data_IF_732609712154
#
_entry.id   IF_732609712154
#
_cell.length_a   1.000
_cell.length_b   1.000
_cell.length_c   1.000
_cell.angle_alpha   90.00
_cell.angle_beta   90.00
_cell.angle_gamma   90.00
#
_symmetry.space_group_name_H-M   'P 1'
#
loop_
_entity.id
_entity.type
_entity.pdbx_description
1 polymer ?
#
# COMPACT_ATOMS: atom_id res chain seq x y z
N UNK A 1 -6.27 -10.12 -22.51
CA UNK A 1 -4.80 -10.53 -22.19
C UNK A 1 -4.91 -9.55 -21.18
N UNK A 2 -3.93 -9.56 -19.48
CA UNK A 2 -4.28 -8.99 -18.34
C UNK A 2 -3.23 -7.75 -18.87
N UNK A 3 -4.16 -6.53 -18.38
CA UNK A 3 -3.55 -4.76 -18.59
C UNK A 3 -3.59 -5.13 -17.13
N UNK A 4 -2.89 -3.71 -16.85
CA UNK A 4 -2.06 -2.73 -15.83
C UNK A 4 -2.75 -1.45 -16.45
N UNK A 5 -3.80 -0.73 -15.64
CA UNK A 5 -4.36 0.41 -15.72
C UNK A 5 -3.57 1.20 -14.76
N UNK A 6 -3.12 2.55 -14.52
CA UNK A 6 -2.95 3.34 -13.16
C UNK A 6 -3.99 3.97 -12.86
N UNK A 7 -4.13 3.39 -11.51
CA UNK A 7 -5.87 4.27 -10.91
C UNK A 7 -5.22 5.67 -9.99
N UNK A 8 -3.85 5.24 -9.48
CA UNK A 8 -3.73 5.76 -8.35
C UNK A 8 -2.03 6.45 -8.20
N UNK A 9 -1.25 7.45 -7.43
CA UNK A 9 -0.40 7.09 -6.34
C UNK A 9 -0.67 8.39 -5.43
N UNK A 10 0.68 7.03 -4.71
CA UNK A 10 0.67 7.27 -3.07
C UNK A 10 1.74 7.82 -2.62
N UNK A 11 1.83 9.04 -1.70
CA UNK A 11 2.78 9.35 -1.40
C UNK A 11 2.93 9.33 0.47
N UNK A 12 3.72 9.12 1.29
CA UNK A 12 3.48 8.79 2.93
C UNK A 12 4.63 8.51 3.36
N UNK A 13 4.45 9.26 4.64
CA UNK A 13 5.95 8.76 5.68
C UNK A 13 5.24 7.23 6.54
N UNK A 14 6.23 6.70 6.78
CA UNK A 14 6.22 5.37 7.02
C UNK A 14 6.65 5.53 8.67
N UNK A 15 5.92 5.33 9.93
CA UNK A 15 6.21 5.21 11.45
C UNK A 15 6.49 3.78 12.22
N UNK A 16 7.65 3.33 12.45
CA UNK A 16 8.18 1.79 12.45
C UNK A 16 7.93 1.67 14.01
N UNK A 17 7.12 0.33 14.42
CA UNK A 17 6.89 0.15 15.84
C UNK A 17 7.05 -1.55 15.62
N UNK A 18 8.47 -1.98 15.77
CA UNK A 18 9.16 -2.88 16.41
C UNK A 18 8.37 -3.37 17.29
N UNK A 19 8.40 -4.88 16.89
CA UNK A 19 7.20 -5.82 18.11
C UNK A 19 7.94 -6.80 18.78
N UNK A 20 8.76 -7.34 18.01
CA UNK A 20 9.68 -8.06 17.85
C UNK A 20 9.95 -10.00 17.25
N UNK A 21 10.67 -10.36 17.44
CA UNK A 21 10.68 -12.26 16.91
C UNK A 21 9.52 -12.72 17.19
N UNK A 22 9.57 -13.66 15.86
CA UNK A 22 8.70 -14.49 15.80
C UNK A 22 9.52 -15.85 15.04
N UNK A 23 8.92 -17.27 15.24
CA UNK A 23 9.52 -18.18 14.29
C UNK A 23 9.60 -17.42 12.62
N UNK A 24 8.90 -16.83 12.19
CA UNK A 24 8.48 -16.37 10.60
C UNK A 24 9.29 -15.08 10.30
N UNK A 25 9.96 -14.59 11.22
CA UNK A 25 11.26 -13.26 11.14
C UNK A 25 10.66 -12.17 12.04
N UNK A 26 10.85 -10.96 11.91
CA UNK A 26 11.09 -9.92 13.24
C UNK A 26 9.74 -9.20 12.81
N UNK A 27 8.39 -9.06 13.48
CA UNK A 27 7.27 -8.50 13.46
C UNK A 27 7.80 -7.20 13.60
N UNK A 28 6.92 -5.92 12.42
CA UNK A 28 6.76 -4.72 12.66
C UNK A 28 5.59 -4.52 12.08
N UNK A 29 4.55 -3.44 13.16
CA UNK A 29 3.91 -2.63 12.54
C UNK A 29 4.39 -1.49 12.18
N UNK A 30 3.87 -0.74 10.76
CA UNK A 30 4.64 -0.19 10.16
C UNK A 30 3.25 1.11 10.15
N UNK A 31 2.89 1.96 10.70
CA UNK A 31 2.05 3.26 10.44
C UNK A 31 2.43 3.82 9.16
N UNK A 32 1.47 4.36 8.20
CA UNK A 32 1.91 5.11 7.55
C UNK A 32 0.66 6.37 7.50
N UNK A 33 1.01 7.66 6.81
CA UNK A 33 0.18 8.85 7.07
C UNK A 33 0.86 10.03 5.27
N UNK A 34 -0.17 10.21 4.34
CA UNK A 34 0.13 10.89 3.64
C UNK A 34 -1.12 11.16 2.33
N UNK A 35 -0.78 11.20 1.24
CA UNK A 35 -1.75 11.81 0.45
C UNK A 35 -1.87 10.92 -0.91
N UNK A 36 -2.91 10.51 -1.82
CA UNK A 36 -3.22 9.97 -2.96
C UNK A 36 -3.51 11.01 -3.74
N UNK A 37 -3.03 10.91 -5.27
CA UNK A 37 -3.69 11.61 -6.39
C UNK A 37 -4.27 10.68 -7.50
N UNK A 38 -4.58 10.55 -8.54
CA UNK A 38 -5.59 10.12 -9.09
C UNK A 38 -6.11 10.72 -10.46
N UNK A 39 -5.75 10.11 -11.87
CA UNK A 39 -7.06 10.54 -12.69
C UNK A 39 -8.42 10.38 -12.58
N UNK A 40 -8.95 9.96 -11.45
CA UNK A 40 -10.58 9.72 -11.39
C UNK A 40 -10.60 10.79 -10.11
N UNK A 41 -9.95 11.73 -9.32
CA UNK A 41 -10.71 13.05 -8.88
C UNK A 41 -9.50 13.89 -8.65
N UNK A 42 -9.90 14.56 -8.40
CA UNK A 42 -9.74 16.24 -8.35
C UNK A 42 -8.45 16.44 -6.74
N UNK A 43 -7.18 16.81 -7.32
CA UNK A 43 -6.45 16.99 -6.12
C UNK A 43 -6.19 16.22 -4.77
N UNK A 44 -5.54 16.19 -3.93
CA UNK A 44 -4.69 15.59 -3.06
C UNK A 44 -6.19 14.61 -2.41
N UNK A 45 -6.08 13.50 -2.09
CA UNK A 45 -6.79 13.00 -1.11
C UNK A 45 -5.92 11.95 0.05
N UNK A 46 -6.36 12.16 1.63
CA UNK A 46 -5.64 11.61 2.49
C UNK A 46 -5.51 10.15 2.67
N UNK A 47 -4.39 9.77 3.08
CA UNK A 47 -4.08 8.28 2.95
C UNK A 47 -3.63 8.35 4.66
N UNK A 48 -4.20 6.71 4.99
CA UNK A 48 -3.67 6.33 6.25
C UNK A 48 -3.42 4.73 6.56
N UNK A 49 -2.99 4.28 6.75
CA UNK A 49 -3.32 2.75 6.85
C UNK A 49 -2.00 2.19 7.77
N UNK A 50 -1.85 0.85 8.72
CA UNK A 50 -0.97 0.10 8.86
C UNK A 50 -0.67 -1.67 8.37
N UNK A 51 0.50 -1.29 8.03
CA UNK A 51 1.09 -2.51 7.74
C UNK A 51 1.53 -3.37 8.66
N UNK A 52 1.08 -4.50 9.00
CA UNK A 52 1.89 -5.55 9.74
C UNK A 52 2.70 -6.85 9.02
N UNK A 53 4.19 -5.82 9.17
CA UNK A 53 4.64 -6.43 8.36
C UNK A 53 5.37 -7.69 9.39
N UNK A 54 6.29 -8.94 8.57
CA UNK A 54 7.52 -9.54 9.15
C UNK A 54 8.52 -9.40 7.92
N UNK A 55 9.92 -8.91 8.84
CA UNK A 55 11.11 -8.95 8.56
C UNK A 55 11.76 -10.19 8.18
N UNK A 56 11.59 -10.89 7.41
CA UNK A 56 12.25 -12.57 7.35
C UNK A 56 14.14 -12.54 7.50
N UNK A 57 14.65 -13.63 7.29
CA UNK A 57 15.94 -13.76 7.26
C UNK A 57 16.93 -13.36 6.31
N UNK A 58 16.23 -13.38 4.89
CA UNK A 58 16.54 -12.98 3.87
C UNK A 58 15.99 -11.41 2.95
N UNK A 59 16.28 -10.57 4.54
CA UNK A 59 16.02 -9.44 4.52
C UNK A 59 14.43 -9.06 3.23
N UNK A 60 13.53 -9.91 2.83
CA UNK A 60 12.49 -9.90 2.78
C UNK A 60 11.26 -9.14 3.49
N UNK A 61 10.51 -8.19 3.63
CA UNK A 61 9.00 -7.94 4.12
C UNK A 61 7.72 -9.18 3.50
N UNK A 62 7.30 -9.74 4.44
CA UNK A 62 6.36 -10.28 4.12
C UNK A 62 5.06 -9.36 4.84
N UNK A 63 4.36 -8.83 3.80
CA UNK A 63 3.00 -7.53 3.93
C UNK A 63 1.70 -7.91 4.53
N UNK A 64 0.99 -7.35 5.11
CA UNK A 64 -0.41 -7.16 4.99
C UNK A 64 -0.91 -5.75 5.76
N UNK A 65 -1.86 -5.16 4.95
CA UNK A 65 -1.59 -3.78 5.12
C UNK A 65 -3.26 -3.86 5.14
N UNK A 66 -3.47 -2.68 5.95
CA UNK A 66 -5.29 -2.38 6.19
C UNK A 66 -5.34 -0.68 5.85
N UNK A 67 -5.82 0.03 5.05
CA UNK A 67 -5.64 1.47 4.99
C UNK A 67 -6.49 1.80 4.50
N UNK A 68 -6.89 3.47 4.28
CA UNK A 68 -7.80 4.35 3.67
C UNK A 68 -7.43 5.23 2.78
N UNK A 69 -7.75 5.45 1.77
CA UNK A 69 -7.50 6.91 0.79
C UNK A 69 -9.11 7.40 0.99
N UNK A 70 -9.25 9.07 1.03
CA UNK A 70 -10.24 10.09 1.41
C UNK A 70 -10.62 9.72 2.60
N UNK A 71 -11.84 10.79 3.04
CA UNK A 71 -12.17 10.73 4.16
C UNK A 71 -13.70 11.05 4.22
N UNK A 72 -14.70 10.59 4.87
CA UNK A 72 -15.91 10.87 4.79
C UNK A 72 -16.61 10.09 3.39
N UNK A 73 -17.32 10.67 2.61
CA UNK A 73 -18.08 10.02 1.26
C UNK A 73 -16.91 9.88 0.31
N UNK A 74 -16.05 10.17 0.34
CA UNK A 74 -15.13 9.71 -0.16
C UNK A 74 -13.66 8.76 0.07
N UNK A 75 -14.29 8.30 0.67
CA UNK A 75 -13.19 7.05 1.77
C UNK A 75 -13.22 6.22 1.02
N UNK A 76 -12.40 4.93 0.15
CA UNK A 76 -11.95 3.99 -0.36
C UNK A 76 -11.19 3.30 0.83
N UNK A 77 -11.66 2.49 1.62
CA UNK A 77 -10.88 1.60 2.17
C UNK A 77 -10.33 0.75 1.73
N UNK A 78 -9.36 -0.39 1.90
CA UNK A 78 -8.42 -1.01 1.44
C UNK A 78 -7.86 -2.05 2.04
N UNK A 79 -7.85 -3.28 1.83
CA UNK A 79 -6.89 -4.26 2.11
C UNK A 79 -6.20 -4.79 0.92
N UNK A 80 -4.59 -4.51 1.69
CA UNK A 80 -3.39 -5.07 0.61
C UNK A 80 -2.58 -6.09 1.51
N UNK A 81 -1.48 -6.82 0.39
CA UNK A 81 -0.74 -7.90 0.81
C UNK A 81 0.43 -8.34 -0.07
N UNK A 82 1.59 -8.72 0.44
CA UNK A 82 2.38 -8.77 -0.88
C UNK A 82 3.84 -8.80 0.03
N UNK A 83 4.96 -8.78 -1.21
CA UNK A 83 6.15 -8.44 -0.73
C UNK A 83 7.20 -7.49 -0.78
N UNK A 84 8.03 -6.97 -0.17
CA UNK A 84 8.79 -5.79 -0.02
C UNK A 84 10.36 -6.66 -0.26
N UNK A 85 11.05 -6.45 -1.32
CA UNK A 85 12.36 -6.55 -1.50
C UNK A 85 13.04 -5.89 -1.07
N UNK A 86 14.60 -5.98 -0.65
CA UNK A 86 15.18 -4.94 -0.07
C UNK A 86 16.39 -4.53 -1.00
N UNK A 87 16.50 -3.33 -0.93
CA UNK A 87 17.51 -2.64 -1.58
C UNK A 87 18.82 -3.12 -1.08
N UNK A 88 19.91 -2.19 -2.21
CA UNK A 88 21.50 -2.28 -1.64
C UNK A 88 21.55 -1.99 -0.43
N UNK A 89 21.27 -0.41 -0.30
CA UNK A 89 20.97 0.25 0.23
C UNK A 89 20.61 -0.20 1.60
N UNK A 90 20.94 0.37 3.06
CA UNK A 90 19.86 -0.04 4.10
C UNK A 90 18.67 0.53 4.47
N UNK A 91 17.56 0.04 4.98
CA UNK A 91 16.63 0.91 5.10
C UNK A 91 15.41 1.54 3.49
N UNK A 92 16.07 0.63 2.29
CA UNK A 92 15.47 1.06 1.21
C UNK A 92 14.67 -0.48 0.84
N UNK A 93 13.68 -0.19 0.70
CA UNK A 93 12.75 -1.59 0.36
C UNK A 93 11.95 -1.21 -1.01
N UNK A 94 11.50 -2.13 -1.79
CA UNK A 94 10.39 -2.08 -2.65
C UNK A 94 9.27 -2.53 -2.97
N UNK A 95 8.36 -2.41 -2.23
CA UNK A 95 6.85 -3.10 -1.88
C UNK A 95 6.45 -3.29 -3.73
N UNK A 96 6.04 -4.44 -3.38
CA UNK A 96 4.91 -5.21 -4.61
C UNK A 96 3.58 -5.63 -3.63
N UNK A 97 2.71 -5.35 -4.04
CA UNK A 97 1.10 -5.81 -2.99
C UNK A 97 0.33 -5.92 -4.02
N UNK A 98 -0.33 -7.00 -3.89
CA UNK A 98 -1.82 -6.72 -4.37
C UNK A 98 -2.84 -6.27 -3.40
N UNK A 99 -4.23 -5.37 -4.15
CA UNK A 99 -5.28 -4.96 -2.80
C UNK A 99 -6.51 -5.06 -3.77
N UNK A 100 -7.36 -5.16 -2.89
CA UNK A 100 -8.66 -5.05 -3.04
C UNK A 100 -9.26 -3.99 -2.24
N UNK A 101 -10.38 -3.13 -2.63
CA UNK A 101 -11.31 -2.25 -1.85
C UNK A 101 -12.60 -2.29 -1.27
N UNK A 102 -13.09 -1.76 -0.40
CA UNK A 102 -14.28 -1.41 -0.44
C UNK A 102 -14.70 0.44 -0.11
N UNK A 103 -15.83 0.92 -0.97
CA UNK A 103 -16.52 2.14 -0.95
C UNK A 103 -17.36 2.32 -0.87
N UNK A 104 -18.09 3.26 -0.75
CA UNK A 104 -19.71 3.86 -1.14
C UNK A 104 -19.81 5.15 -1.62
N UNK A 105 -18.32 5.26 -2.59
CA UNK A 105 -18.56 6.39 -3.24
C UNK A 105 -18.84 5.79 -4.61
N UNK A 106 -20.07 6.12 -5.06
CA UNK A 106 -20.97 5.62 -6.32
C UNK A 106 -19.77 6.02 -7.43
N UNK A 107 -19.28 7.25 -8.10
CA UNK A 107 -18.40 7.61 -8.91
C UNK A 107 -17.06 6.47 -8.80
N UNK A 108 -16.50 5.86 -7.49
CA UNK A 108 -15.45 5.06 -7.09
C UNK A 108 -16.14 3.50 -7.20
N UNK A 109 -17.38 2.98 -7.01
CA UNK A 109 -18.18 1.79 -7.30
C UNK A 109 -17.24 0.82 -7.99
N UNK A 110 -17.34 1.15 -8.77
CA UNK A 110 -15.61 -0.09 -9.85
C UNK A 110 -14.77 -0.62 -8.99
N UNK A 111 -14.27 -0.22 -7.93
CA UNK A 111 -13.41 -0.76 -7.15
C UNK A 111 -13.67 -2.12 -6.29
N UNK A 112 -14.68 -1.71 -5.59
CA UNK A 112 -15.34 -2.64 -4.88
C UNK A 112 -15.56 -4.19 -5.56
N UNK A 113 -15.45 -4.02 -6.73
CA UNK A 113 -15.53 -5.15 -8.08
C UNK A 113 -13.56 -6.06 -8.21
N UNK A 114 -12.88 -4.72 -8.14
CA UNK A 114 -11.69 -4.65 -8.87
C UNK A 114 -10.25 -5.51 -7.86
N UNK A 115 -9.67 -5.81 -9.01
CA UNK A 115 -8.11 -6.19 -8.06
C UNK A 115 -7.34 -5.40 -8.53
N UNK A 116 -5.93 -5.07 -7.44
CA UNK A 116 -4.99 -3.93 -7.89
C UNK A 116 -4.18 -4.66 -7.49
N UNK A 117 -2.90 -4.16 -8.23
CA UNK A 117 -1.22 -4.21 -7.60
C UNK A 117 -0.68 -3.16 -7.54
N UNK A 118 -0.25 -2.67 -6.73
CA UNK A 118 0.97 -1.59 -6.31
C UNK A 118 2.17 -1.74 -6.10
N UNK A 119 3.26 -0.88 -6.80
CA UNK A 119 4.18 -0.76 -7.20
C UNK A 119 5.04 0.33 -6.34
N UNK A 120 6.43 0.33 -5.82
CA UNK A 120 6.94 1.69 -5.39
C UNK A 120 7.83 1.39 -4.75
N UNK A 121 8.42 2.20 -3.61
CA UNK A 121 9.68 2.15 -2.85
C UNK A 121 9.72 2.88 -1.75
N UNK A 122 10.42 2.01 -0.92
CA UNK A 122 10.46 2.98 0.82
C UNK A 122 11.78 3.30 0.85
N UNK A 123 12.48 4.59 1.06
CA UNK A 123 13.44 4.82 1.11
C UNK A 123 13.59 5.81 3.10
N UNK A 124 14.01 4.99 3.76
CA UNK A 124 13.82 5.09 5.26
C UNK A 124 12.68 5.46 5.70
N UNK A 125 11.53 6.50 5.96
CA UNK A 125 10.53 6.96 5.92
C UNK A 125 9.67 7.27 4.88
N UNK A 126 9.91 7.31 3.78
CA UNK A 126 9.52 8.15 2.19
C UNK A 126 8.61 6.88 1.68
N UNK A 127 7.60 6.57 1.61
CA UNK A 127 6.83 5.49 0.97
C UNK A 127 6.49 6.57 -0.05
N UNK A 128 6.62 5.59 -1.70
CA UNK A 128 6.03 6.08 -2.83
C UNK A 128 5.52 4.81 -3.32
N UNK A 129 4.56 4.95 -4.18
CA UNK A 129 3.59 3.97 -4.86
C UNK A 129 2.89 4.12 -6.18
N UNK A 130 2.38 3.53 -6.74
CA UNK A 130 2.01 3.35 -7.83
C UNK A 130 1.03 2.19 -8.10
N UNK A 131 -0.92 2.60 -7.94
CA UNK A 131 -1.19 1.77 -7.77
C UNK A 131 -2.20 1.61 -9.46
N UNK A 132 -2.26 -0.15 -9.59
CA UNK A 132 -2.33 -0.36 -10.80
C UNK A 132 -3.81 -0.69 -10.87
N UNK A 133 -5.25 -1.01 -11.48
CA UNK A 133 -6.13 -1.99 -11.84
C UNK A 133 -5.52 -2.55 -12.76
N UNK A 134 -6.14 -3.88 -12.10
CA UNK A 134 -5.85 -5.30 -13.20
C UNK A 134 -7.28 -5.48 -14.10
N UNK A 135 -7.36 -5.74 -15.55
CA UNK A 135 -7.69 -5.65 -16.46
C UNK A 135 -7.73 -6.76 -17.52
N UNK A 136 -8.72 -7.18 -18.12
CA UNK A 136 -8.62 -8.46 -19.25
C UNK A 136 -9.46 -8.41 -20.17
#
# INVERSE_FOLDING_TARGET
MAHLEEFCTIAASATYHPTGKTPLGFRVDTAFEGTATSPHWDGERPVTGLDYAVVRSDGHSNLEIRGRIGSGKETVFYTAGGVARPGEARGHMYPQEWMTFETANEELGFLNGALAVAMGELKGPDLSLTVYLVSA
#
